data_IF_564550879925
#
_entry.id   IF_564550879925
#
_cell.length_a   1.000
_cell.length_b   1.000
_cell.length_c   1.000
_cell.angle_alpha   90.00
_cell.angle_beta   90.00
_cell.angle_gamma   90.00
#
_symmetry.space_group_name_H-M   'P 1'
#
loop_
_entity.id
_entity.type
_entity.pdbx_description
1 polymer ?
#
# COMPACT_ATOMS: atom_id res chain seq x y z
N UNK A 1 24.43 -30.19 -17.86
CA UNK A 1 23.09 -29.48 -17.50
C UNK A 1 23.31 -29.11 -16.23
N UNK A 2 23.87 -26.96 -16.30
CA UNK A 2 23.92 -26.95 -14.71
C UNK A 2 22.90 -25.81 -14.54
N UNK A 3 22.93 -26.81 -12.94
CA UNK A 3 21.22 -25.79 -12.34
C UNK A 3 22.14 -24.86 -11.71
N UNK A 4 22.22 -24.12 -12.72
CA UNK A 4 21.45 -22.62 -11.82
C UNK A 4 20.80 -22.45 -10.67
N UNK A 5 20.55 -22.75 -9.64
CA UNK A 5 20.20 -21.88 -8.39
C UNK A 5 20.82 -20.61 -8.13
N UNK A 6 19.86 -19.48 -9.07
CA UNK A 6 19.91 -18.40 -8.64
C UNK A 6 19.52 -17.91 -7.36
N UNK A 7 20.64 -18.01 -6.67
CA UNK A 7 20.66 -16.99 -5.36
C UNK A 7 20.40 -15.86 -5.56
N UNK A 8 18.86 -15.56 -5.08
CA UNK A 8 18.18 -14.67 -5.25
C UNK A 8 19.20 -13.59 -4.26
N UNK A 9 19.50 -12.13 -5.01
CA UNK A 9 20.45 -11.67 -3.78
C UNK A 9 19.22 -11.15 -2.90
N UNK A 10 18.71 -11.36 -1.81
CA UNK A 10 17.77 -10.78 -0.87
C UNK A 10 18.17 -9.56 -0.22
N UNK A 11 19.27 -8.58 -0.47
CA UNK A 11 19.45 -7.40 0.24
C UNK A 11 18.83 -6.24 -0.55
N UNK A 12 17.94 -5.83 -1.38
CA UNK A 12 18.05 -4.10 -1.66
C UNK A 12 16.62 -3.18 -1.57
N UNK A 13 16.19 -3.25 -0.20
CA UNK A 13 15.43 -2.66 -0.54
C UNK A 13 15.84 -1.00 -0.14
N UNK A 14 15.90 -0.28 -1.76
CA UNK A 14 16.06 1.16 -1.22
C UNK A 14 15.45 1.92 -0.38
N UNK A 15 15.86 3.25 -0.12
CA UNK A 15 14.93 4.55 0.40
C UNK A 15 14.13 4.84 -0.60
N UNK A 16 14.04 4.67 -1.63
CA UNK A 16 13.45 5.41 -2.87
C UNK A 16 12.40 4.49 -3.15
N UNK A 17 10.67 4.18 -2.71
CA UNK A 17 9.73 3.09 -3.38
C UNK A 17 9.60 3.51 -4.40
N UNK A 18 10.27 4.31 -5.85
CA UNK A 18 10.36 4.16 -7.21
C UNK A 18 11.39 2.83 -7.69
N UNK A 19 12.59 2.91 -6.87
CA UNK A 19 13.46 1.85 -6.62
C UNK A 19 12.76 0.50 -6.54
N UNK A 20 12.47 0.64 -5.59
CA UNK A 20 11.98 -0.85 -4.94
C UNK A 20 10.50 -1.32 -5.92
N UNK A 21 9.72 -0.50 -6.38
CA UNK A 21 8.94 -1.32 -7.26
C UNK A 21 9.31 -1.59 -8.72
N UNK A 22 10.48 -0.84 -9.32
CA UNK A 22 10.77 -1.45 -10.27
C UNK A 22 11.60 -2.50 -10.00
N UNK A 23 12.31 -2.72 -9.41
CA UNK A 23 13.21 -3.93 -8.94
C UNK A 23 12.08 -5.37 -8.67
N UNK A 24 11.04 -4.75 -8.02
CA UNK A 24 10.04 -5.94 -7.31
C UNK A 24 9.02 -6.80 -8.55
N UNK A 25 9.02 -5.62 -9.67
CA UNK A 25 8.35 -5.77 -10.77
C UNK A 25 9.05 -6.75 -12.17
N UNK A 26 10.26 -6.33 -11.75
CA UNK A 26 11.13 -6.81 -12.53
C UNK A 26 11.67 -8.27 -12.35
N UNK A 27 11.86 -8.47 -11.28
CA UNK A 27 12.09 -9.86 -10.15
C UNK A 27 10.88 -10.54 -10.16
N UNK A 28 9.91 -10.28 -10.42
CA UNK A 28 8.19 -11.11 -10.40
C UNK A 28 8.36 -10.98 -12.14
N UNK A 29 8.77 -10.84 -13.00
CA UNK A 29 8.92 -11.03 -14.80
C UNK A 29 7.86 -10.58 -15.50
N UNK A 30 7.48 -9.40 -15.06
CA UNK A 30 6.18 -8.78 -15.66
C UNK A 30 4.74 -10.00 -15.76
N UNK A 31 4.55 -10.57 -14.86
CA UNK A 31 3.02 -11.44 -14.34
C UNK A 31 2.26 -10.00 -14.50
N UNK A 32 1.43 -10.30 -15.99
CA UNK A 32 0.38 -9.67 -15.48
C UNK A 32 -0.66 -9.03 -14.23
N UNK A 33 -0.52 -10.89 -13.59
CA UNK A 33 -0.98 -10.72 -12.19
C UNK A 33 -0.94 -9.69 -11.31
N UNK A 34 0.32 -9.60 -11.43
CA UNK A 34 0.96 -8.72 -10.13
C UNK A 34 0.45 -7.29 -10.17
N UNK A 35 -0.43 -6.93 -9.47
CA UNK A 35 -1.30 -5.45 -8.94
C UNK A 35 0.03 -4.66 -8.50
N UNK A 36 0.35 -3.67 -9.12
CA UNK A 36 0.88 -2.52 -7.93
C UNK A 36 -0.23 -1.19 -7.78
N UNK A 37 -0.50 -0.88 -6.68
CA UNK A 37 -1.46 0.25 -5.89
C UNK A 37 -0.42 1.44 -5.39
N UNK A 38 -0.34 1.92 -5.50
CA UNK A 38 0.28 3.73 -5.14
C UNK A 38 -0.86 4.14 -4.18
N UNK A 39 0.10 4.60 -3.43
CA UNK A 39 -1.45 5.07 -2.13
C UNK A 39 0.04 6.23 -1.10
N UNK A 40 -0.83 7.84 -1.20
CA UNK A 40 0.03 8.71 0.08
C UNK A 40 -0.52 8.68 1.43
N UNK A 41 0.13 7.95 2.21
CA UNK A 41 0.15 8.00 3.78
C UNK A 41 0.37 9.20 4.59
N UNK A 42 -0.59 9.59 5.12
CA UNK A 42 -1.14 11.08 5.67
C UNK A 42 -0.60 12.20 5.00
N UNK A 43 -1.08 12.10 4.08
CA UNK A 43 -0.51 12.98 2.88
C UNK A 43 0.72 13.66 2.24
N UNK A 44 1.86 12.77 3.27
CA UNK A 44 3.31 13.06 3.06
C UNK A 44 4.41 11.74 2.54
N UNK A 45 3.49 11.08 2.58
CA UNK A 45 4.63 9.92 2.73
C UNK A 45 4.15 8.67 1.59
N UNK A 46 5.07 8.65 0.14
CA UNK A 46 4.36 7.91 -0.73
C UNK A 46 4.31 6.47 -0.36
N UNK A 47 3.41 5.45 -0.68
CA UNK A 47 3.36 3.89 -0.25
C UNK A 47 2.92 3.15 -1.34
N UNK A 48 3.40 2.14 -1.31
CA UNK A 48 2.30 1.35 -2.61
C UNK A 48 2.56 -0.07 -1.94
N UNK A 49 1.20 -0.79 -2.17
CA UNK A 49 0.76 -2.00 -1.96
C UNK A 49 1.16 -3.56 -2.76
N UNK A 50 1.47 -3.98 -2.94
CA UNK A 50 1.53 -4.78 -4.01
C UNK A 50 0.75 -6.27 -3.84
N UNK A 51 0.37 -7.15 -5.18
CA UNK A 51 -0.63 -8.13 -4.13
C UNK A 51 -0.59 -8.97 -6.20
N UNK A 52 -0.90 -10.03 -6.07
CA UNK A 52 -1.37 -11.10 -6.92
C UNK A 52 -2.91 -10.67 -7.29
N UNK A 53 -3.13 -10.59 -7.86
CA UNK A 53 -4.79 -10.65 -8.36
C UNK A 53 -4.79 -12.08 -8.57
N UNK A 54 -6.29 -12.82 -7.59
CA UNK A 54 -6.69 -14.40 -7.62
C UNK A 54 -6.00 -15.06 -6.92
N UNK A 55 -4.64 -14.47 -6.18
CA UNK A 55 -3.59 -14.85 -4.60
C UNK A 55 -4.24 -14.57 -3.90
N UNK A 56 -4.77 -13.37 -3.56
CA UNK A 56 -5.67 -12.54 -2.26
C UNK A 56 -6.92 -12.51 -2.53
N UNK A 57 -7.92 -12.17 -1.38
CA UNK A 57 -8.86 -11.84 -1.07
C UNK A 57 -9.25 -10.06 -1.38
N UNK A 58 -9.29 -9.49 -2.04
CA UNK A 58 -9.12 -8.08 -2.32
C UNK A 58 -10.45 -7.87 -1.76
N UNK A 59 -11.39 -7.90 -1.54
CA UNK A 59 -12.10 -7.16 -0.66
C UNK A 59 -11.44 -7.08 0.95
N UNK A 60 -10.84 -8.30 1.24
CA UNK A 60 -10.35 -8.15 2.57
C UNK A 60 -8.81 -7.50 2.73
N UNK A 61 -8.19 -7.33 1.55
CA UNK A 61 -6.57 -5.95 1.27
C UNK A 61 -7.75 -4.98 1.01
N UNK A 62 -8.95 -4.59 0.60
CA UNK A 62 -9.54 -3.37 0.60
C UNK A 62 -9.84 -2.40 2.23
N UNK A 63 -10.93 -3.53 3.35
CA UNK A 63 -10.69 -3.19 4.37
C UNK A 63 -10.24 -3.35 5.29
N UNK A 64 -9.50 -4.52 5.75
CA UNK A 64 -8.61 -4.43 6.76
C UNK A 64 -7.31 -3.64 6.45
N UNK A 65 -6.64 -3.81 5.31
CA UNK A 65 -5.36 -3.35 4.71
C UNK A 65 -5.79 -1.39 4.56
N UNK A 66 -6.35 -1.53 3.35
CA UNK A 66 -6.29 -0.38 2.64
C UNK A 66 -7.39 0.86 3.24
N UNK A 67 -8.34 0.44 3.94
CA UNK A 67 -9.09 1.24 5.41
C UNK A 67 -8.09 2.00 6.34
N UNK A 68 -7.48 1.04 6.21
CA UNK A 68 -6.85 1.18 7.82
C UNK A 68 -5.70 2.51 7.56
N UNK A 69 -5.39 2.12 6.13
CA UNK A 69 -4.31 3.38 5.46
C UNK A 69 -4.81 4.71 5.29
N UNK A 70 -6.32 4.82 4.83
CA UNK A 70 -7.15 5.93 4.45
C UNK A 70 -7.80 6.30 5.84
N UNK A 71 -8.36 5.54 7.15
CA UNK A 71 -8.63 6.32 7.78
C UNK A 71 -7.57 7.15 9.19
N UNK A 72 -6.56 7.21 8.49
CA UNK A 72 -5.59 8.14 9.28
C UNK A 72 -5.30 9.68 8.89
N UNK A 73 -5.84 9.58 7.73
CA UNK A 73 -6.32 10.83 7.12
C UNK A 73 -7.32 11.60 6.78
N UNK A 74 -8.47 10.83 7.86
CA UNK A 74 -9.60 11.40 8.15
C UNK A 74 -10.19 11.95 9.27
N UNK A 75 -9.16 12.02 10.31
CA UNK A 75 -8.86 12.22 11.63
C UNK A 75 -9.19 14.15 12.11
N UNK A 76 -9.63 14.83 11.10
CA UNK A 76 -9.78 16.05 11.13
C UNK A 76 -11.00 16.61 10.08
N UNK A 77 -12.27 16.81 11.09
CA UNK A 77 -13.64 17.37 10.88
C UNK A 77 -14.64 17.04 11.34
N UNK A 78 -14.59 16.15 12.86
CA UNK A 78 -15.61 16.21 13.71
C UNK A 78 -15.74 16.95 14.43
N UNK A 79 -15.24 18.73 15.01
CA UNK A 79 -15.17 19.31 16.01
C UNK A 79 -16.66 20.45 16.12
N UNK A 80 -17.21 20.43 16.55
CA UNK A 80 -17.96 21.75 17.28
C UNK A 80 -19.38 22.08 16.27
N UNK A 81 -20.31 21.83 16.07
CA UNK A 81 -21.64 22.63 16.38
C UNK A 81 -23.05 21.57 16.24
N UNK A 82 -22.66 20.89 17.74
CA UNK A 82 -24.34 20.63 18.54
C UNK A 82 -23.73 21.13 20.21
N UNK A 83 -24.49 22.53 20.19
CA UNK A 83 -24.80 22.67 21.18
C UNK A 83 -26.20 23.31 21.29
N UNK A 84 -27.27 22.81 22.27
CA UNK A 84 -28.39 23.62 21.93
C UNK A 84 -28.65 24.53 22.61
N UNK A 85 -29.46 25.52 21.59
CA UNK A 85 -29.69 26.80 22.24
C UNK A 85 -30.72 27.45 23.49
N UNK A 86 -30.61 26.26 24.82
CA UNK A 86 -31.28 26.60 25.89
C UNK A 86 -30.57 27.52 26.94
N UNK A 87 -29.51 28.03 26.84
CA UNK A 87 -28.59 29.11 27.72
C UNK A 87 -28.58 30.36 26.46
N UNK A 88 -29.24 30.64 26.63
CA UNK A 88 -29.29 32.42 26.16
C UNK A 88 -31.11 33.49 26.79
#
# INVERSE_FOLDING_TARGET
>A
MQNENKSCPLTHVSSCLRDNVNHIQSSIGNSGDLIVKELLWMQKWPAAVFYIDGLINTQLLHDSVLRSFMRMDTAESLTRSELPEDWV
#
